data_IF_489173061543
#
_entry.id   IF_489173061543
#
_cell.length_a   1.000
_cell.length_b   1.000
_cell.length_c   1.000
_cell.angle_alpha   90.00
_cell.angle_beta   90.00
_cell.angle_gamma   90.00
#
_symmetry.space_group_name_H-M   'P 1'
#
loop_
_entity.id
_entity.type
_entity.pdbx_description
1 polymer ?
#
# COMPACT_ATOMS: atom_id res chain seq x y z
N UNK A 1 5.39 0.78 16.56
CA UNK A 1 5.29 2.13 15.92
C UNK A 1 6.77 2.44 15.45
N UNK A 2 7.58 2.10 16.76
CA UNK A 2 8.86 3.01 15.82
C UNK A 2 9.86 2.05 14.48
N UNK A 3 10.21 0.76 14.10
CA UNK A 3 9.81 0.38 12.92
C UNK A 3 8.77 0.89 11.76
N UNK A 4 8.05 1.34 12.07
CA UNK A 4 7.29 1.47 10.83
C UNK A 4 7.52 3.03 10.33
N UNK A 5 7.86 4.33 11.43
CA UNK A 5 8.52 5.44 11.61
C UNK A 5 9.90 5.23 10.86
N UNK A 6 10.80 4.29 11.02
CA UNK A 6 12.04 4.06 10.79
C UNK A 6 11.76 3.65 9.43
N UNK A 7 11.23 2.66 8.68
CA UNK A 7 10.75 2.47 7.54
C UNK A 7 10.28 3.30 6.42
N UNK A 8 9.63 4.44 7.14
CA UNK A 8 9.20 5.61 5.99
C UNK A 8 9.87 6.27 6.31
N UNK A 9 11.15 6.54 6.83
CA UNK A 9 12.31 7.90 7.39
C UNK A 9 12.92 7.06 5.94
N UNK A 10 13.71 5.71 5.66
CA UNK A 10 14.42 5.08 4.92
C UNK A 10 13.56 5.40 3.29
N UNK A 11 12.19 4.87 3.16
CA UNK A 11 11.72 5.24 1.99
C UNK A 11 11.65 6.66 1.35
N UNK A 12 11.24 7.66 2.28
CA UNK A 12 10.81 9.28 1.82
C UNK A 12 12.67 9.57 1.76
N UNK A 13 13.84 9.38 2.42
CA UNK A 13 14.68 9.73 2.24
C UNK A 13 15.48 9.45 1.09
N UNK A 14 15.24 8.07 0.41
CA UNK A 14 16.04 7.88 -1.22
C UNK A 14 14.55 8.13 -2.22
N UNK A 15 13.39 8.51 -1.93
CA UNK A 15 12.89 8.61 -2.93
C UNK A 15 13.20 10.44 -2.92
N UNK A 16 12.85 11.24 -1.96
CA UNK A 16 13.58 12.63 -2.15
C UNK A 16 14.87 12.75 -2.94
N UNK A 17 15.99 11.82 -2.84
CA UNK A 17 17.18 11.97 -3.40
C UNK A 17 17.55 11.08 -4.70
N UNK A 18 16.61 10.12 -5.06
CA UNK A 18 16.51 9.29 -6.16
C UNK A 18 15.69 9.93 -7.34
N UNK A 19 14.93 10.54 -6.94
CA UNK A 19 13.52 10.37 -8.01
C UNK A 19 13.21 11.52 -8.37
N UNK A 20 14.09 12.62 -9.05
CA UNK A 20 14.08 14.55 -8.95
C UNK A 20 13.18 15.05 -10.17
N UNK A 21 12.99 15.86 -9.53
CA UNK A 21 11.66 16.29 -11.12
C UNK A 21 12.30 16.82 -11.46
N UNK A 22 11.53 17.15 -12.54
CA UNK A 22 12.08 17.45 -14.34
C UNK A 22 10.79 17.96 -14.83
N UNK A 23 10.72 19.06 -15.43
CA UNK A 23 9.44 19.28 -16.42
C UNK A 23 9.11 18.20 -16.49
N UNK A 24 9.25 17.36 -17.53
CA UNK A 24 8.35 16.10 -17.61
C UNK A 24 7.86 15.24 -16.12
N UNK A 25 8.26 15.54 -14.97
CA UNK A 25 7.92 14.94 -14.06
C UNK A 25 7.40 15.95 -12.79
N UNK A 26 6.99 16.63 -13.22
CA UNK A 26 6.83 17.31 -11.80
C UNK A 26 6.27 17.18 -10.69
N UNK A 27 5.64 15.75 -10.86
CA UNK A 27 4.68 15.17 -9.84
C UNK A 27 5.38 14.65 -8.74
N UNK A 28 6.66 14.50 -8.90
CA UNK A 28 8.26 13.96 -8.16
C UNK A 28 8.36 14.78 -7.30
N UNK A 29 7.68 16.01 -7.29
CA UNK A 29 7.88 16.65 -5.81
C UNK A 29 7.33 16.05 -4.00
N UNK A 30 8.24 15.35 -3.68
CA UNK A 30 8.14 15.24 -2.39
C UNK A 30 8.33 16.07 -1.86
N UNK A 31 7.78 15.51 -0.52
CA UNK A 31 7.75 17.12 0.83
C UNK A 31 7.24 15.73 1.97
N UNK A 32 7.48 17.14 3.31
CA UNK A 32 7.39 15.83 4.61
C UNK A 32 5.83 15.79 4.49
N UNK A 33 5.06 16.29 3.84
CA UNK A 33 3.52 16.34 3.96
C UNK A 33 3.13 14.63 3.54
N UNK A 34 4.08 14.13 2.55
CA UNK A 34 4.48 12.96 1.85
C UNK A 34 4.38 11.83 3.32
N UNK A 35 5.90 11.64 4.15
CA UNK A 35 5.83 11.30 4.95
C UNK A 35 4.82 10.77 6.18
N UNK A 36 4.04 12.19 6.44
CA UNK A 36 3.03 12.32 7.58
C UNK A 36 1.74 12.04 6.69
N UNK A 37 1.47 11.80 4.90
CA UNK A 37 0.17 10.78 4.75
C UNK A 37 0.39 8.95 4.94
N UNK A 38 1.49 8.84 4.58
CA UNK A 38 2.03 7.09 5.44
C UNK A 38 1.86 7.03 6.39
N UNK A 39 2.27 7.47 7.40
CA UNK A 39 1.84 7.47 8.86
C UNK A 39 0.33 7.68 9.47
N UNK A 40 -0.03 8.64 8.48
CA UNK A 40 -1.58 8.64 8.89
C UNK A 40 -2.73 7.83 8.24
N UNK A 41 -2.23 7.08 7.21
CA UNK A 41 -2.90 6.18 6.62
C UNK A 41 -3.18 4.97 6.97
N UNK A 42 -1.87 4.62 8.14
CA UNK A 42 -1.38 3.54 8.62
C UNK A 42 -2.50 3.17 10.39
N UNK A 43 -2.63 4.55 10.47
CA UNK A 43 -3.97 4.84 12.03
C UNK A 43 -4.79 4.86 11.28
N UNK A 44 -5.50 4.56 10.36
CA UNK A 44 -6.87 4.56 9.65
C UNK A 44 -7.39 3.41 10.24
N UNK A 45 -6.68 2.27 10.28
CA UNK A 45 -6.99 1.00 10.69
C UNK A 45 -6.81 0.46 12.65
N UNK A 46 -7.94 1.02 13.11
CA UNK A 46 -7.78 0.53 14.24
C UNK A 46 -6.77 -0.97 14.97
N UNK A 47 -6.64 -0.42 16.48
CA UNK A 47 -5.47 -0.93 17.03
C UNK A 47 -6.40 -2.54 17.65
N UNK A 48 -7.75 -2.35 17.36
CA UNK A 48 -8.69 -2.94 17.68
C UNK A 48 -8.56 -4.67 16.63
N UNK A 49 -8.26 -4.29 15.21
CA UNK A 49 -8.04 -4.60 14.33
C UNK A 49 -6.75 -5.00 13.48
N UNK A 50 -5.78 -4.44 14.33
CA UNK A 50 -4.36 -4.81 13.93
C UNK A 50 -3.93 -6.17 14.78
N UNK A 51 -3.96 -7.30 14.75
CA UNK A 51 -3.85 -8.60 15.75
C UNK A 51 -2.67 -8.96 15.18
N UNK A 52 -2.08 -8.88 13.56
CA UNK A 52 -1.15 -9.73 13.36
C UNK A 52 -0.53 -8.41 12.80
N UNK A 53 0.96 -9.11 12.90
CA UNK A 53 2.55 -8.04 12.69
C UNK A 53 2.17 -8.08 11.01
N UNK A 54 1.79 -9.47 10.47
CA UNK A 54 1.70 -9.34 8.84
C UNK A 54 1.01 -8.21 8.06
N UNK A 55 0.01 -7.89 8.82
CA UNK A 55 -1.46 -7.17 8.83
C UNK A 55 -0.46 -5.48 8.72
N UNK A 56 0.17 -5.69 9.46
CA UNK A 56 0.38 -4.16 9.76
C UNK A 56 1.90 -3.66 8.68
N UNK A 57 2.20 -5.00 8.40
CA UNK A 57 3.05 -4.59 7.39
C UNK A 57 2.44 -4.37 5.96
N UNK A 58 1.71 -5.14 5.79
CA UNK A 58 1.09 -5.42 4.19
C UNK A 58 0.28 -3.45 3.76
N UNK A 59 -0.37 -3.42 5.30
CA UNK A 59 -1.26 -1.52 5.91
C UNK A 59 0.13 -0.96 5.19
N UNK A 60 1.42 -0.98 5.75
CA UNK A 60 2.35 0.08 5.25
C UNK A 60 2.89 0.04 4.28
N UNK A 61 3.06 -0.81 3.44
CA UNK A 61 3.07 -1.19 1.87
C UNK A 61 2.32 -0.70 1.06
N UNK A 62 1.41 -1.15 1.31
CA UNK A 62 0.18 0.04 0.72
C UNK A 62 -0.30 1.31 1.10
N UNK A 63 0.14 1.79 1.98
CA UNK A 63 0.03 3.64 2.27
C UNK A 63 1.46 3.61 1.76
N UNK A 64 2.26 3.24 1.82
CA UNK A 64 3.67 3.72 1.29
C UNK A 64 3.63 3.69 -0.50
N UNK A 65 2.62 2.98 -0.97
CA UNK A 65 2.66 2.79 -2.70
C UNK A 65 1.59 3.76 -2.95
N UNK A 66 0.33 3.84 -2.25
CA UNK A 66 -0.59 5.35 -2.77
C UNK A 66 -0.03 6.24 -2.43
N UNK A 67 0.88 7.02 -1.55
CA UNK A 67 1.83 8.04 -1.28
C UNK A 67 2.86 8.23 -2.46
N UNK A 68 3.62 7.25 -2.72
CA UNK A 68 5.27 7.74 -3.73
C UNK A 68 4.80 6.53 -4.95
N UNK A 69 4.32 5.40 -4.90
CA UNK A 69 4.32 4.76 -6.59
C UNK A 69 3.33 4.79 -7.12
N UNK A 70 1.98 5.50 -6.55
CA UNK A 70 0.64 6.12 -7.98
C UNK A 70 1.52 7.28 -8.60
N UNK A 71 2.76 7.78 -7.92
CA UNK A 71 3.10 9.02 -8.71
C UNK A 71 3.87 8.71 -9.72
N UNK A 72 4.91 7.55 -9.97
CA UNK A 72 6.15 7.44 -10.80
C UNK A 72 5.35 6.57 -12.04
N UNK A 73 5.68 7.22 -13.18
CA UNK A 73 5.51 6.70 -14.42
C UNK A 73 6.31 5.98 -15.13
N UNK A 74 7.27 6.25 -14.69
CA UNK A 74 8.48 4.85 -15.28
C UNK A 74 8.66 3.69 -14.59
N UNK A 75 8.73 2.43 -14.96
CA UNK A 75 8.61 1.13 -14.68
C UNK A 75 10.26 1.05 -14.20
N UNK A 76 11.04 1.82 -14.34
CA UNK A 76 12.90 1.82 -13.76
C UNK A 76 12.39 2.35 -12.27
N UNK A 77 11.49 3.69 -12.65
CA UNK A 77 11.31 4.26 -10.69
C UNK A 77 11.17 3.38 -10.24
N UNK A 78 9.71 2.59 -10.50
CA UNK A 78 8.81 1.80 -9.86
C UNK A 78 9.68 0.62 -8.98
N UNK A 79 10.32 0.53 -9.65
CA UNK A 79 11.29 -0.59 -9.70
C UNK A 79 12.52 -0.76 -8.63
N UNK A 80 12.87 0.89 -8.86
CA UNK A 80 13.73 1.29 -7.41
C UNK A 80 13.14 1.73 -6.32
N UNK A 81 12.05 1.73 -6.25
CA UNK A 81 10.68 2.11 -5.48
C UNK A 81 10.67 0.98 -4.39
N UNK A 82 10.15 -0.54 -5.28
CA UNK A 82 10.30 -1.36 -4.78
C UNK A 82 11.16 -2.25 -3.73
N UNK A 83 12.62 -1.93 -4.41
CA UNK A 83 13.15 -2.39 -3.84
C UNK A 83 13.66 -1.67 -2.64
N UNK A 84 13.82 -0.01 -2.69
CA UNK A 84 13.91 0.61 -1.36
C UNK A 84 12.57 0.21 -0.09
N UNK A 85 11.45 -0.40 -0.74
CA UNK A 85 10.22 -1.14 0.05
C UNK A 85 10.74 -2.20 0.54
N UNK A 86 11.51 -2.35 -0.03
CA UNK A 86 11.75 -4.15 0.19
C UNK A 86 12.67 -4.34 1.23
N UNK A 87 13.65 -3.63 1.10
CA UNK A 87 14.78 -2.98 1.76
C UNK A 87 14.31 -2.72 3.67
N UNK A 88 13.55 -1.72 3.56
CA UNK A 88 13.09 -1.25 4.59
C UNK A 88 12.09 -2.01 5.26
N UNK A 89 11.14 -3.07 4.85
CA UNK A 89 10.24 -3.98 5.68
C UNK A 89 11.68 -4.81 6.33
N UNK A 90 12.77 -5.32 5.53
CA UNK A 90 13.73 -6.15 6.28
C UNK A 90 13.97 -5.66 7.48
N UNK A 91 14.93 -4.53 7.29
CA UNK A 91 15.29 -3.51 8.09
C UNK A 91 15.03 -3.74 9.28
N UNK A 92 13.72 -2.46 8.81
CA UNK A 92 13.14 -2.35 10.07
C UNK A 92 11.72 -2.69 10.86
N UNK A 93 11.24 -3.63 9.85
CA UNK A 93 9.44 -4.38 10.27
C UNK A 93 10.00 -6.13 10.32
N UNK A 94 11.15 -6.04 10.38
CA UNK A 94 11.97 -7.82 10.55
C UNK A 94 11.62 -8.76 10.08
N UNK A 95 10.65 -8.48 8.89
CA UNK A 95 10.44 -9.97 8.61
C UNK A 95 10.69 -9.63 7.09
N UNK A 96 10.22 -10.74 6.17
CA UNK A 96 10.89 -11.06 4.51
C UNK A 96 9.45 -10.97 4.12
N UNK A 97 9.56 -10.16 2.93
CA UNK A 97 8.34 -9.52 2.29
C UNK A 97 7.63 -10.41 1.41
N UNK A 98 8.21 -11.53 1.01
CA UNK A 98 7.66 -12.40 0.25
C UNK A 98 6.91 -13.64 1.01
N UNK A 99 7.28 -14.11 2.45
CA UNK A 99 6.61 -14.55 3.39
C UNK A 99 5.65 -13.85 4.01
N UNK A 100 5.50 -12.55 4.08
CA UNK A 100 4.37 -12.17 4.55
C UNK A 100 3.07 -11.89 3.40
N UNK A 101 4.22 -12.12 2.05
CA UNK A 101 2.64 -11.64 0.96
C UNK A 101 2.08 -13.12 0.51
N UNK A 102 3.09 -14.37 0.84
CA UNK A 102 2.40 -15.63 0.40
C UNK A 102 1.50 -16.11 1.80
N UNK A 103 1.83 -15.60 2.94
CA UNK A 103 0.87 -15.93 4.44
C UNK A 103 -0.34 -14.89 3.91
N UNK A 104 -0.37 -13.92 3.64
CA UNK A 104 -1.42 -13.49 3.28
C UNK A 104 -2.49 -13.11 2.15
N UNK A 105 -1.62 -14.29 1.63
CA UNK A 105 -2.57 -14.94 0.42
C UNK A 105 -2.16 -13.27 -1.08
N UNK A 106 -1.38 -12.68 -0.64
CA UNK A 106 -1.29 -11.74 -1.91
C UNK A 106 0.07 -12.02 -3.17
N UNK A 107 0.42 -13.34 -2.69
CA UNK A 107 1.58 -13.90 -3.66
C UNK A 107 1.11 -15.58 -3.66
N UNK A 108 1.42 -16.00 -4.94
CA UNK A 108 1.23 -17.18 -4.61
C UNK A 108 3.02 -18.10 -4.21
N UNK A 109 2.49 -19.39 -3.45
CA UNK A 109 3.88 -20.12 -3.39
C UNK A 109 4.38 -20.59 -4.89
N UNK A 110 5.46 -20.07 -4.56
CA UNK A 110 7.21 -20.53 -5.74
C UNK A 110 6.75 -19.22 -6.94
N UNK A 111 6.09 -18.36 -6.61
CA UNK A 111 5.95 -17.08 -7.81
C UNK A 111 7.49 -15.94 -7.38
N UNK A 112 7.75 -15.66 -8.48
CA UNK A 112 8.82 -14.78 -8.19
C UNK A 112 8.47 -13.12 -7.86
N UNK A 113 8.57 -13.09 -6.71
CA UNK A 113 8.81 -11.45 -5.99
C UNK A 113 8.60 -10.49 -6.85
N UNK A 114 7.69 -9.45 -6.96
CA UNK A 114 7.52 -7.81 -8.35
C UNK A 114 6.81 -7.28 -7.32
N UNK A 115 7.22 -5.86 -7.84
CA UNK A 115 6.58 -4.65 -7.77
C UNK A 115 4.85 -5.02 -7.86
N UNK A 116 4.36 -5.87 -9.24
CA UNK A 116 3.30 -6.08 -8.94
C UNK A 116 2.39 -6.58 -7.52
N UNK A 117 2.96 -7.35 -6.92
CA UNK A 117 2.33 -8.48 -5.79
C UNK A 117 1.95 -7.13 -4.31
N UNK A 118 3.26 -6.38 -4.84
CA UNK A 118 2.73 -5.32 -3.04
C UNK A 118 1.45 -3.80 -4.03
N UNK A 119 1.70 -3.80 -5.45
CA UNK A 119 0.44 -2.71 -6.19
C UNK A 119 -0.90 -3.42 -5.68
N UNK A 120 -0.80 -4.96 -5.52
CA UNK A 120 -2.48 -5.89 -5.53
C UNK A 120 -2.54 -5.70 -3.98
N UNK A 121 -2.09 -4.72 -3.00
CA UNK A 121 -2.34 -4.67 -1.99
C UNK A 121 -3.35 -3.80 -1.76
N UNK A 122 -4.39 -4.38 -1.16
CA UNK A 122 -5.61 -3.12 -1.44
C UNK A 122 -6.33 -3.18 0.62
N UNK A 123 -6.58 -1.80 0.57
CA UNK A 123 -7.32 -1.66 2.01
C UNK A 123 -7.85 -0.77 2.01
N UNK A 124 -9.34 -0.43 2.36
CA UNK A 124 -10.28 0.36 2.17
C UNK A 124 -11.55 -0.03 3.13
N UNK A 125 -12.39 0.97 3.15
CA UNK A 125 -13.71 1.42 4.10
C UNK A 125 -14.96 1.27 3.28
N UNK A 126 -14.81 0.52 2.11
CA UNK A 126 -15.90 0.25 0.95
C UNK A 126 -16.16 -1.25 0.40
N UNK A 127 -15.43 -2.07 1.40
CA UNK A 127 -15.78 -3.40 1.01
C UNK A 127 -17.22 -4.01 1.49
N UNK A 128 -17.88 -3.33 2.94
CA UNK A 128 -19.40 -3.31 3.60
C UNK A 128 -19.92 -1.70 3.29
N UNK A 129 -20.59 -1.71 2.16
CA UNK A 129 -21.07 -0.15 1.30
C UNK A 129 -22.43 0.14 2.50
N UNK A 130 -22.76 -0.77 2.96
CA UNK A 130 -23.70 -0.35 4.68
C UNK A 130 -23.38 -0.86 5.69
N UNK A 131 -21.74 -0.94 6.34
CA UNK A 131 -21.41 -1.03 7.92
C UNK A 131 -21.34 0.15 8.11
N UNK A 132 -22.00 0.22 9.32
CA UNK A 132 -22.13 1.41 10.30
C UNK A 132 -21.29 1.02 11.59
N UNK A 133 -20.02 1.43 12.41
CA UNK A 133 -19.07 2.43 11.29
C UNK A 133 -18.74 1.84 9.94
N UNK A 134 -18.08 2.67 8.83
CA UNK A 134 -17.37 1.82 8.54
C UNK A 134 -15.84 2.23 8.52
N UNK A 135 -15.67 0.21 8.91
CA UNK A 135 -14.59 0.26 9.35
C UNK A 135 -13.06 -0.08 7.68
N UNK A 136 -11.96 0.50 7.70
CA UNK A 136 -10.97 0.82 7.64
C UNK A 136 -9.99 -0.68 7.27
N UNK A 137 -10.24 -1.23 6.18
CA UNK A 137 -9.34 -2.86 6.50
C UNK A 137 -8.82 -3.40 5.51
N UNK A 138 -8.40 -4.74 5.61
CA UNK A 138 -7.72 -5.55 4.54
C UNK A 138 -8.67 -6.18 3.72
N UNK A 139 -8.72 -6.06 2.38
CA UNK A 139 -9.26 -7.15 1.28
C UNK A 139 -8.53 -8.13 1.35
N UNK A 140 -9.62 -9.75 1.91
CA UNK A 140 -8.70 -10.93 2.31
C UNK A 140 -8.66 -12.01 0.85
N UNK A 141 -8.81 -11.37 -0.44
CA UNK A 141 -8.85 -12.62 -1.69
C UNK A 141 -9.17 -11.68 -2.63
N UNK A 142 -7.86 -12.36 -4.29
CA UNK A 142 -8.45 -11.56 -5.26
C UNK A 142 -9.60 -11.58 -6.36
N UNK A 143 -10.40 -13.27 -5.79
CA UNK A 143 -11.39 -13.06 -5.95
C UNK A 143 -12.52 -11.85 -5.47
N UNK A 144 -12.20 -11.94 -4.35
CA UNK A 144 -12.76 -10.83 -3.39
C UNK A 144 -13.05 -9.41 -3.86
N UNK A 145 -11.45 -8.90 -4.01
CA UNK A 145 -10.65 -7.74 -4.67
C UNK A 145 -11.38 -7.34 -6.11
N UNK A 146 -11.25 -8.69 -7.24
CA UNK A 146 -12.16 -8.13 -8.26
C UNK A 146 -13.47 -8.21 -8.32
N UNK A 147 -14.12 -8.65 -7.43
CA UNK A 147 -15.86 -9.07 -7.12
C UNK A 147 -16.12 -7.94 -6.33
N UNK A 148 -15.26 -7.37 -4.92
CA UNK A 148 -16.19 -6.27 -4.82
C UNK A 148 -15.98 -4.64 -5.02
N UNK A 149 -14.30 -4.53 -6.22
CA UNK A 149 -14.42 -3.31 -7.50
C UNK A 149 -15.64 -3.66 -8.34
N UNK A 150 -15.73 -4.69 -8.44
CA UNK A 150 -17.07 -4.73 -10.13
C UNK A 150 -18.61 -4.36 -9.02
N UNK A 151 -18.84 -4.91 -8.08
CA UNK A 151 -19.89 -4.64 -7.15
C UNK A 151 -20.37 -3.18 -6.41
N UNK A 152 -18.89 -2.32 -6.07
CA UNK A 152 -19.10 -1.10 -6.05
C UNK A 152 -19.67 -0.12 -7.54
N UNK A 153 -18.73 -0.43 -8.25
CA UNK A 153 -19.09 -0.22 -9.76
C UNK A 153 -20.75 0.11 -9.79
N UNK A 154 -21.14 -1.43 -9.81
CA UNK A 154 -22.06 -1.49 -10.28
C UNK A 154 -23.66 -0.80 -9.27
N UNK A 155 -23.31 -0.95 -7.99
CA UNK A 155 -23.93 -0.09 -7.07
C UNK A 155 -23.98 1.39 -7.35
N UNK A 156 -22.56 1.47 -7.96
CA UNK A 156 -22.80 3.42 -8.03
C UNK A 156 -23.68 3.46 -9.56
N UNK A 157 -23.32 3.02 -10.16
CA UNK A 157 -24.12 2.95 -11.46
C UNK A 157 -25.68 2.77 -11.17
N UNK A 158 -26.48 1.98 -10.60
CA UNK A 158 -27.50 2.12 -10.21
C UNK A 158 -27.89 3.42 -9.04
N UNK A 159 -27.35 3.77 -8.88
CA UNK A 159 -27.51 5.26 -8.34
C UNK A 159 -27.73 6.32 -9.28
N UNK A 160 -27.35 6.37 -10.11
CA UNK A 160 -26.99 7.52 -11.48
C UNK A 160 -28.25 6.78 -12.56
N UNK A 161 -28.68 6.26 -12.80
CA UNK A 161 -29.67 5.38 -13.37
C UNK A 161 -31.09 5.57 -12.51
N UNK A 162 -31.30 6.04 -11.39
CA UNK A 162 -32.38 6.82 -11.03
C UNK A 162 -32.50 8.14 -10.73
#
# INVERSE_FOLDING_TARGET
>A
MQGVVGATMEVYKAVTTQFLPTPSKCHYLFNLRDFARVIRGVLLVPASHMKEVNKLVLLWIHETYRVFYDRLVDDTDRQRLFEVVRSAVYNYLRVRMDQVLIETGYMPEGDKLSDRHAADIIFGNYMEPDADPKIYDQAKLFLTRFRTVNSILRFYNSKFES
#
